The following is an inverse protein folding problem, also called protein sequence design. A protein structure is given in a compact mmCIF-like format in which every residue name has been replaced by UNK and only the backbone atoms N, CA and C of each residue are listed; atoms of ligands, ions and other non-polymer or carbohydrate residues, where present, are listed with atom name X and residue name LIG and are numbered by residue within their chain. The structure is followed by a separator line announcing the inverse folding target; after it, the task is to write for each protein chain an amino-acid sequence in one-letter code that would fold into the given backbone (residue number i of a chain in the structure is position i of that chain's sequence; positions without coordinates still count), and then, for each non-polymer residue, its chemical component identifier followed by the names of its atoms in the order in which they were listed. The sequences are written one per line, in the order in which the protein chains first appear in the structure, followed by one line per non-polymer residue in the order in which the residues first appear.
data_IF_764519796220
#
_entry.id   IF_764519796220
#
_cell.length_a   1.000
_cell.length_b   1.000
_cell.length_c   1.000
_cell.angle_alpha   90.00
_cell.angle_beta   90.00
_cell.angle_gamma   90.00
#
_symmetry.space_group_name_H-M   'P 1'
#
loop_
_entity.id
_entity.type
_entity.pdbx_description
1 polymer ?
#
# COMPACT_ATOMS: atom_id res chain seq x y z
N UNK A 1 3.62 -19.68 10.68
CA UNK A 1 5.06 -19.12 10.76
C UNK A 1 4.77 -17.70 12.13
N UNK A 2 5.43 -17.22 12.21
CA UNK A 2 5.55 -16.08 13.74
C UNK A 2 4.29 -15.10 13.44
N UNK A 3 4.21 -14.65 11.84
CA UNK A 3 2.81 -13.62 11.43
C UNK A 3 1.94 -14.43 12.20
N UNK A 4 1.84 -15.73 11.88
CA UNK A 4 0.24 -16.26 12.14
C UNK A 4 -0.27 -16.78 13.25
N UNK A 5 1.31 -16.90 14.16
CA UNK A 5 0.56 -17.19 15.74
C UNK A 5 0.49 -15.31 16.20
N UNK A 6 1.26 -14.64 15.61
CA UNK A 6 0.99 -12.90 16.05
C UNK A 6 -0.46 -12.46 15.84
N UNK A 7 -1.17 -13.27 14.69
CA UNK A 7 -2.35 -12.87 14.56
C UNK A 7 -3.34 -13.04 15.11
N UNK A 8 -3.04 -14.72 15.56
CA UNK A 8 -4.14 -15.57 16.01
C UNK A 8 -3.54 -14.90 17.78
N UNK A 9 -2.64 -14.70 18.40
CA UNK A 9 -2.86 -13.89 19.69
C UNK A 9 -3.47 -12.92 19.46
N UNK A 10 -3.14 -11.65 18.16
CA UNK A 10 -4.24 -10.62 18.64
C UNK A 10 -5.58 -10.88 18.91
N UNK A 11 -6.12 -11.82 17.42
CA UNK A 11 -7.47 -12.47 17.64
C UNK A 11 -7.80 -13.32 18.90
N UNK A 12 -7.31 -13.48 19.54
CA UNK A 12 -7.59 -14.70 20.49
C UNK A 12 -8.33 -13.64 21.54
N UNK A 13 -8.40 -12.29 21.59
CA UNK A 13 -9.77 -11.82 22.33
C UNK A 13 -10.96 -11.47 21.62
N UNK A 14 -11.23 -12.32 20.23
CA UNK A 14 -12.11 -12.26 19.70
C UNK A 14 -12.89 -10.64 19.03
N UNK A 15 -11.87 -10.24 18.58
CA UNK A 15 -12.53 -8.44 17.94
C UNK A 15 -13.59 -8.87 16.74
N UNK A 16 -13.95 -7.94 17.05
CA UNK A 16 -15.48 -8.10 15.50
C UNK A 16 -14.91 -7.69 14.70
N UNK A 17 -13.85 -7.17 14.50
CA UNK A 17 -13.38 -7.18 13.14
C UNK A 17 -11.72 -7.77 13.46
N UNK A 18 -11.86 -9.05 12.98
CA UNK A 18 -10.15 -9.82 12.59
C UNK A 18 -8.94 -8.98 12.05
N UNK A 19 -8.08 -9.14 13.08
CA UNK A 19 -6.90 -8.98 12.60
C UNK A 19 -6.37 -9.89 11.05
N UNK A 20 -5.84 -10.01 10.10
CA UNK A 20 -5.25 -10.54 8.97
C UNK A 20 -4.01 -10.44 8.86
N UNK A 21 -3.72 -10.89 7.44
CA UNK A 21 -2.33 -10.97 7.15
C UNK A 21 -1.44 -9.48 6.18
N UNK A 22 -3.01 -9.22 5.35
CA UNK A 22 -3.06 -8.09 4.62
C UNK A 22 -2.86 -6.64 5.91
N UNK A 23 -3.31 -6.41 6.68
CA UNK A 23 -3.15 -5.69 7.79
C UNK A 23 -1.64 -5.26 8.06
N UNK A 24 -0.97 -6.12 7.95
CA UNK A 24 0.21 -6.35 8.47
C UNK A 24 1.27 -6.25 7.85
N UNK A 25 0.65 -6.43 6.16
CA UNK A 25 1.81 -5.84 5.17
C UNK A 25 1.63 -4.68 4.85
N UNK A 26 0.45 -4.05 4.83
CA UNK A 26 0.36 -2.66 4.76
C UNK A 26 1.26 -1.68 5.84
N UNK A 27 1.11 -2.14 7.05
CA UNK A 27 1.62 -1.73 8.25
C UNK A 27 2.94 -1.67 7.76
N UNK A 28 3.69 -2.59 7.33
CA UNK A 28 4.97 -3.12 7.33
C UNK A 28 5.24 -2.11 6.13
N UNK A 29 4.58 -1.85 5.01
CA UNK A 29 5.32 -0.94 4.00
C UNK A 29 5.24 0.52 4.72
N UNK A 30 4.05 0.55 5.36
CA UNK A 30 4.09 2.22 6.23
C UNK A 30 5.58 2.74 6.58
N UNK A 31 5.25 1.51 7.60
CA UNK A 31 6.88 1.39 8.65
C UNK A 31 7.57 1.97 7.61
N UNK A 32 7.72 0.56 7.09
CA UNK A 32 9.33 1.15 5.88
C UNK A 32 9.16 2.46 5.15
N UNK A 33 8.47 2.91 4.57
CA UNK A 33 8.50 4.16 3.62
C UNK A 33 8.36 4.99 4.96
N UNK A 34 7.93 5.25 6.52
CA UNK A 34 8.39 6.25 7.35
C UNK A 34 10.02 6.10 7.72
N UNK A 35 10.46 5.31 7.68
CA UNK A 35 11.81 4.97 8.32
C UNK A 35 12.90 5.08 7.21
N UNK A 36 12.17 4.47 6.17
CA UNK A 36 13.17 4.85 4.70
C UNK A 36 12.82 6.01 4.15
N UNK A 37 12.99 7.25 4.43
CA UNK A 37 12.24 8.78 3.54
C UNK A 37 12.76 8.91 1.78
N UNK A 38 13.65 8.04 1.41
CA UNK A 38 13.72 7.93 0.11
C UNK A 38 12.05 7.29 -0.53
N UNK A 39 11.75 6.26 -0.06
CA UNK A 39 10.54 6.09 -0.89
C UNK A 39 9.27 7.00 -1.01
N UNK A 40 8.90 8.13 -0.25
CA UNK A 40 8.39 8.70 0.03
C UNK A 40 9.01 10.05 -1.23
N UNK A 41 9.84 9.64 -2.00
CA UNK A 41 10.19 10.90 -2.89
C UNK A 41 9.32 10.35 -4.17
N UNK A 42 9.24 11.75 -5.11
CA UNK A 42 8.20 11.25 -6.54
C UNK A 42 8.91 12.23 -7.29
N UNK A 43 8.85 11.78 -8.46
CA UNK A 43 9.66 12.61 -9.55
C UNK A 43 8.33 12.86 -10.87
N UNK A 44 8.08 14.08 -10.87
CA UNK A 44 6.80 15.32 -11.41
C UNK A 44 7.66 16.26 -12.46
N UNK A 45 6.94 16.60 -13.39
CA UNK A 45 7.90 17.53 -14.73
C UNK A 45 9.58 17.84 -13.55
N UNK A 46 10.47 17.00 -14.19
CA UNK A 46 11.93 16.84 -14.05
C UNK A 46 12.41 17.03 -12.86
N UNK A 47 11.39 16.89 -11.72
CA UNK A 47 12.04 17.79 -10.34
C UNK A 47 11.55 16.37 -9.49
N UNK A 48 12.33 16.44 -8.02
CA UNK A 48 12.69 15.41 -7.39
C UNK A 48 11.79 16.23 -6.32
N UNK A 49 10.59 15.42 -5.92
CA UNK A 49 9.61 15.85 -4.34
C UNK A 49 8.86 14.65 -2.80
N UNK A 50 8.92 15.24 -2.80
CA UNK A 50 8.79 14.70 -0.91
C UNK A 50 7.45 14.81 -0.98
N UNK A 51 6.47 13.16 -0.41
CA UNK A 51 5.32 13.86 0.11
C UNK A 51 5.25 14.70 1.33
N UNK A 52 4.12 14.98 1.41
CA UNK A 52 4.06 15.74 3.36
C UNK A 52 3.39 14.70 4.02
N UNK A 53 3.43 13.66 3.32
CA UNK A 53 2.65 12.59 4.78
C UNK A 53 2.98 10.91 3.99
N UNK A 54 2.68 9.76 4.85
CA UNK A 54 2.97 8.16 4.37
C UNK A 54 1.35 7.91 3.97
N UNK A 55 1.22 7.42 2.90
CA UNK A 55 -0.08 7.16 2.72
C UNK A 55 0.22 6.18 1.57
N UNK A 56 -0.98 4.86 2.30
CA UNK A 56 -1.33 3.88 1.46
C UNK A 56 -2.72 4.01 0.99
N UNK A 57 -2.81 3.11 -0.53
CA UNK A 57 -4.10 3.15 -1.41
C UNK A 57 -4.15 1.80 -1.36
N UNK A 58 -5.21 1.18 -1.42
CA UNK A 58 -5.70 0.16 -1.88
C UNK A 58 -7.26 0.13 -2.68
N UNK A 59 -7.26 -1.07 -3.56
CA UNK A 59 -8.94 -1.46 -3.87
C UNK A 59 -9.47 -2.52 -3.54
N UNK A 60 -10.75 -2.37 -2.64
CA UNK A 60 -11.64 -3.04 -2.21
C UNK A 60 -13.00 -3.66 -3.23
N UNK A 61 -12.78 -5.05 -3.53
CA UNK A 61 -14.18 -5.26 -3.96
C UNK A 61 -15.46 -5.83 -2.78
N UNK A 62 -16.67 -4.56 -3.16
CA UNK A 62 -17.71 -4.86 -2.70
C UNK A 62 -18.51 -6.31 -2.79
N UNK A 63 -18.63 -6.39 -3.81
CA UNK A 63 -19.18 -7.93 -4.12
C UNK A 63 -17.94 -8.70 -5.11
N UNK A 64 -17.85 -9.65 -4.87
CA UNK A 64 -17.35 -10.64 -6.11
C UNK A 64 -17.88 -11.37 -7.34
N UNK A 65 -18.57 -10.53 -8.17
CA UNK A 65 -19.50 -10.44 -9.47
C UNK A 65 -17.97 -9.42 -10.26
N UNK A 66 -18.61 -9.77 -11.53
CA UNK A 66 -17.94 -9.16 -12.51
C UNK A 66 -18.30 -7.89 -12.81
N UNK A 67 -19.94 -7.30 -12.20
CA UNK A 67 -20.18 -6.05 -12.40
C UNK A 67 -19.91 -5.62 -10.74
N UNK A 68 -19.45 -5.79 -10.04
CA UNK A 68 -19.06 -5.70 -8.38
C UNK A 68 -18.31 -4.33 -8.54
N UNK A 69 -19.19 -3.39 -7.54
CA UNK A 69 -18.41 -2.55 -7.26
C UNK A 69 -17.15 -2.33 -6.63
N UNK A 70 -16.12 -1.86 -6.70
CA UNK A 70 -15.02 -1.53 -6.98
C UNK A 70 -14.83 0.07 -5.94
N UNK A 71 -14.62 -0.29 -4.90
CA UNK A 71 -14.13 1.08 -4.17
C UNK A 71 -12.45 1.13 -3.21
N UNK A 72 -12.42 2.27 -3.41
CA UNK A 72 -10.94 2.43 -3.46
C UNK A 72 -10.97 3.25 -1.65
N UNK A 73 -9.75 2.63 -1.06
CA UNK A 73 -9.41 3.47 0.09
C UNK A 73 -8.45 3.66 0.17
N UNK A 74 -8.27 4.04 1.16
CA UNK A 74 -7.02 5.53 1.43
C UNK A 74 -6.77 5.53 2.98
N UNK A 75 -5.46 5.47 3.11
CA UNK A 75 -4.70 5.39 4.23
C UNK A 75 -3.78 6.67 4.71
N UNK A 76 -3.86 7.58 5.27
CA UNK A 76 -3.55 8.99 5.66
C UNK A 76 -2.72 8.63 7.20
N UNK A 77 -1.27 7.93 6.83
CA UNK A 77 -0.42 7.49 8.27
C UNK A 77 -0.19 8.00 8.83
N UNK A 78 -0.05 8.52 10.63
CA UNK A 78 0.72 9.39 11.35
C UNK A 78 1.87 8.45 11.92
N UNK A 79 2.90 9.22 11.99
CA UNK A 79 3.70 8.55 12.23
C UNK A 79 3.72 7.90 13.43
N UNK A 80 3.47 8.49 14.71
CA UNK A 80 2.91 7.83 15.60
C UNK A 80 2.07 6.44 15.92
N UNK A 81 1.39 6.31 14.25
CA UNK A 81 1.00 4.91 14.56
C UNK A 81 1.54 3.53 14.80
N UNK A 82 0.64 2.59 14.91
CA UNK A 82 1.00 1.14 15.43
C UNK A 82 -0.20 0.65 13.97
N UNK A 83 0.07 -1.24 14.36
CA UNK A 83 -0.36 -1.95 13.76
C UNK A 83 -1.91 -1.63 13.96
N UNK A 84 -2.54 -1.18 15.12
CA UNK A 84 -4.19 -1.01 16.08
C UNK A 84 -4.55 -0.18 15.35
N UNK A 85 -3.95 0.89 15.19
CA UNK A 85 -4.33 2.07 14.57
C UNK A 85 -4.30 2.16 13.04
N UNK A 86 -3.93 1.05 12.13
CA UNK A 86 -3.95 0.95 10.81
C UNK A 86 -5.05 -0.07 10.51
N UNK A 87 -5.35 -1.04 11.37
CA UNK A 87 -6.30 -2.02 11.94
C UNK A 87 -7.79 -1.34 11.90
N UNK A 88 -8.00 -0.58 13.40
CA UNK A 88 -9.03 0.48 13.38
C UNK A 88 -9.21 1.11 11.68
N UNK A 89 -8.39 1.80 11.41
CA UNK A 89 -8.74 2.81 10.18
C UNK A 89 -9.06 1.57 9.22
N UNK A 90 -8.12 0.69 8.65
CA UNK A 90 -8.97 -0.14 7.72
C UNK A 90 -10.55 -0.62 7.65
N UNK A 91 -10.18 -0.93 9.25
CA UNK A 91 -12.31 -1.03 10.14
C UNK A 91 -12.92 -0.37 9.61
N UNK A 92 -12.42 1.21 9.89
CA UNK A 92 -13.82 2.12 9.56
C UNK A 92 -13.75 2.24 8.17
N UNK A 93 -12.96 2.02 7.35
CA UNK A 93 -13.46 2.22 5.92
C UNK A 93 -14.21 1.17 5.51
N UNK A 94 -13.89 -0.43 5.79
CA UNK A 94 -14.47 -1.12 5.22
C UNK A 94 -16.15 -1.29 5.73
N UNK A 95 -16.22 -0.85 7.04
CA UNK A 95 -17.31 -0.72 7.24
C UNK A 95 -18.63 0.41 6.93
N UNK A 96 -18.04 1.36 6.26
CA UNK A 96 -18.51 2.49 5.33
C UNK A 96 -18.87 1.77 3.79
N UNK A 97 -18.06 0.85 3.01
CA UNK A 97 -17.82 0.06 2.25
C UNK A 97 -19.14 -1.08 2.02
N UNK A 98 -19.38 -2.02 3.68
CA UNK A 98 -20.87 -2.43 3.61
C UNK A 98 -21.97 -1.97 2.73
N UNK A 99 -22.08 -0.66 2.91
CA UNK A 99 -22.86 0.02 2.37
C UNK A 99 -22.76 -0.50 0.59
N UNK A 100 -23.72 -1.31 0.33
CA UNK A 100 -23.86 -1.62 -1.17
C UNK A 100 -23.83 -0.06 -2.14
N UNK A 101 -24.65 0.80 -1.82
CA UNK A 101 -24.93 2.08 -2.50
C UNK A 101 -23.86 3.43 -2.08
N UNK A 102 -22.93 2.79 -1.50
CA UNK A 102 -21.21 3.57 -1.34
C UNK A 102 -20.70 3.46 -2.36
N UNK A 103 -20.63 4.98 -2.93
CA UNK A 103 -19.48 4.96 -4.25
C UNK A 103 -18.32 5.78 -3.69
N UNK A 104 -17.29 5.40 -4.13
CA UNK A 104 -15.89 6.37 -3.89
C UNK A 104 -16.15 7.53 -4.45
N UNK A 105 -15.25 9.04 -3.90
CA UNK A 105 -15.89 9.98 -4.71
C UNK A 105 -15.28 10.06 -6.22
N UNK A 106 -13.81 9.21 -6.13
CA UNK A 106 -12.90 9.14 -7.75
C UNK A 106 -14.20 8.71 -8.53
N UNK A 107 -14.81 7.43 -8.32
CA UNK A 107 -15.23 6.58 -8.97
C UNK A 107 -16.65 7.57 -9.44
N UNK A 108 -17.40 8.45 -8.73
CA UNK A 108 -18.59 9.80 -8.84
C UNK A 108 -18.22 10.24 -9.72
N UNK A 109 -17.04 10.88 -9.45
CA UNK A 109 -15.99 11.70 -10.22
C UNK A 109 -15.89 11.77 -11.80
N UNK A 110 -15.28 10.55 -11.91
CA UNK A 110 -14.88 9.53 -13.11
C UNK A 110 -16.21 9.45 -13.94
N UNK A 111 -17.43 8.91 -13.56
CA UNK A 111 -18.82 9.02 -13.92
C UNK A 111 -19.02 10.18 -14.48
N UNK A 112 -19.10 11.15 -13.94
CA UNK A 112 -19.57 12.43 -14.01
C UNK A 112 -18.73 13.11 -15.59
N UNK A 113 -17.47 12.80 -15.37
CA UNK A 113 -16.40 13.22 -16.53
C UNK A 113 -16.39 12.42 -17.70
N UNK A 114 -16.78 11.48 -17.68
CA UNK A 114 -17.01 10.68 -18.90
C UNK A 114 -18.18 10.90 -19.85
N UNK A 115 -19.49 11.54 -18.51
CA UNK A 115 -20.47 12.14 -19.13
C UNK A 115 -20.62 13.13 -19.64
N UNK A 116 -19.32 14.02 -20.42
CA UNK A 116 -19.21 15.34 -20.81
C UNK A 116 -18.78 15.25 -22.13
N UNK A 117 -19.32 15.56 -22.66
CA UNK A 117 -18.95 16.13 -24.51
C UNK A 117 -17.39 15.95 -24.20
N UNK A 118 -16.75 15.44 -25.52
CA UNK A 118 -15.36 14.97 -25.88
C UNK A 118 -14.46 16.26 -25.88
N UNK A 119 -14.87 17.19 -26.16
CA UNK A 119 -14.39 18.30 -26.62
C UNK A 119 -14.22 19.11 -24.99
N UNK A 120 -15.34 19.06 -24.41
CA UNK A 120 -15.01 19.36 -22.64
C UNK A 120 -13.98 18.77 -21.81
N UNK A 121 -14.90 17.81 -21.85
CA UNK A 121 -13.38 16.48 -21.04
C UNK A 121 -12.64 16.51 -21.57
N UNK A 122 -11.97 17.10 -23.11
CA UNK A 122 -10.68 16.88 -23.07
C UNK A 122 -9.90 18.34 -22.71
N UNK A 123 -10.76 19.47 -23.10
CA UNK A 123 -10.17 20.75 -22.74
C UNK A 123 -10.03 20.76 -21.17
N UNK A 124 -10.82 20.29 -20.07
CA UNK A 124 -10.60 20.17 -18.62
C UNK A 124 -9.65 19.43 -18.69
N UNK A 125 -9.33 18.41 -18.83
CA UNK A 125 -8.09 17.42 -18.72
C UNK A 125 -6.88 18.53 -19.18
N UNK A 126 -6.93 18.69 -20.37
CA UNK A 126 -5.30 19.37 -20.45
C UNK A 126 -5.50 21.07 -19.60
N UNK A 127 -6.68 21.12 -19.49
CA UNK A 127 -6.27 22.54 -17.83
C UNK A 127 -5.85 21.73 -16.57
N UNK A 128 -6.39 20.64 -16.10
CA UNK A 128 -6.03 20.07 -15.19
C UNK A 128 -4.70 19.53 -15.30
N UNK A 129 -4.09 18.81 -15.92
CA UNK A 129 -3.01 18.47 -16.38
C UNK A 129 -1.72 19.65 -16.42
N UNK A 130 -2.55 20.98 -16.79
CA UNK A 130 -1.85 21.90 -16.90
C UNK A 130 -1.32 22.66 -15.57
N UNK A 131 -2.27 22.79 -14.82
CA UNK A 131 -2.83 22.96 -13.73
C UNK A 131 -1.79 21.90 -12.33
N UNK A 132 -1.61 20.79 -12.69
CA UNK A 132 -0.80 19.57 -12.01
C UNK A 132 0.75 19.92 -12.28
N UNK A 133 1.07 20.40 -13.44
CA UNK A 133 2.23 21.09 -13.64
C UNK A 133 2.72 22.07 -12.40
N UNK A 134 1.86 22.89 -12.69
CA UNK A 134 2.00 23.94 -11.58
C UNK A 134 1.75 23.94 -10.09
N UNK A 135 0.99 22.86 -9.93
CA UNK A 135 1.07 22.02 -8.53
C UNK A 135 -0.04 22.99 -7.94
N UNK A 136 -0.74 23.32 -8.79
CA UNK A 136 -2.16 23.98 -8.46
C UNK A 136 -3.67 23.74 -8.45
N UNK A 137 -3.73 21.91 -8.19
CA UNK A 137 -4.81 20.91 -8.20
C UNK A 137 -5.41 21.30 -7.11
N UNK A 138 -6.65 21.22 -7.37
CA UNK A 138 -7.81 21.24 -6.26
C UNK A 138 -7.01 20.36 -5.33
N UNK A 139 -7.12 20.53 -3.71
CA UNK A 139 -7.17 19.52 -3.09
C UNK A 139 -8.46 17.98 -2.95
N UNK A 140 -9.14 18.90 -3.64
CA UNK A 140 -10.51 18.13 -3.55
C UNK A 140 -10.36 16.85 -4.56
N UNK A 141 -9.31 17.24 -5.00
CA UNK A 141 -9.59 16.36 -6.55
C UNK A 141 -8.19 15.15 -6.46
N UNK A 142 -7.60 15.65 -5.13
CA UNK A 142 -6.02 15.02 -5.59
C UNK A 142 -6.38 13.88 -4.26
N UNK A 143 -6.48 14.51 -3.20
CA UNK A 143 -6.79 13.66 -2.08
C UNK A 143 -7.67 12.05 -1.97
N UNK A 144 -8.50 12.05 -2.77
CA UNK A 144 -9.37 10.59 -2.79
C UNK A 144 -8.41 9.49 -4.01
N UNK A 145 -7.60 10.16 -4.64
CA UNK A 145 -6.82 9.52 -6.28
C UNK A 145 -5.99 8.85 -4.94
N UNK A 146 -5.99 7.72 -5.82
CA UNK A 146 -4.91 6.67 -5.40
C UNK A 146 -3.69 7.00 -6.02
N UNK A 147 -3.25 7.29 -6.87
CA UNK A 147 -2.38 7.54 -7.45
C UNK A 147 -1.71 8.89 -7.08
N UNK A 148 -1.64 9.53 -6.00
CA UNK A 148 -1.15 10.38 -5.14
C UNK A 148 -1.01 9.96 -3.52
N UNK A 149 -0.92 8.34 -3.82
CA UNK A 149 -0.27 7.28 -2.46
C UNK A 149 0.71 7.44 -2.66
N UNK A 150 1.74 7.22 -1.26
CA UNK A 150 2.87 6.95 -1.12
C UNK A 150 3.13 5.63 -1.52
N UNK A 151 2.12 4.47 -1.79
CA UNK A 151 2.34 3.32 -1.86
C UNK A 151 0.99 3.07 -2.23
N UNK A 152 0.46 2.35 -3.61
CA UNK A 152 -0.61 1.79 -4.01
C UNK A 152 -0.49 0.21 -3.58
N UNK A 153 -1.59 -0.67 -2.79
CA UNK A 153 -1.44 -2.20 -2.59
C UNK A 153 -2.75 -3.01 -3.34
N UNK A 154 -1.95 -4.02 -4.35
CA UNK A 154 -3.06 -4.60 -4.70
C UNK A 154 -3.13 -6.03 -4.47
N UNK A 155 -4.69 -6.43 -3.61
CA UNK A 155 -4.71 -7.84 -2.98
C UNK A 155 -4.87 -8.72 -3.88
N UNK A 156 -4.10 -9.10 -5.13
CA UNK A 156 -4.56 -10.36 -5.72
C UNK A 156 -5.29 -11.69 -5.34
N UNK A 157 -4.33 -12.00 -3.93
CA UNK A 157 -4.72 -13.09 -2.92
C UNK A 157 -6.24 -13.02 -2.94
N UNK A 158 -6.80 -12.22 -2.90
CA UNK A 158 -8.60 -12.00 -1.90
C UNK A 158 -8.86 -12.62 -2.84
N UNK A 159 -8.75 -12.66 -4.50
CA UNK A 159 -9.36 -13.59 -5.21
C UNK A 159 -8.98 -14.57 -5.47
N UNK A 160 -7.83 -15.08 -5.32
CA UNK A 160 -7.13 -16.64 -5.69
C UNK A 160 -6.08 -16.06 -6.80
N UNK A 161 -5.78 -15.16 -7.09
CA UNK A 161 -4.75 -14.71 -7.92
C UNK A 161 -3.19 -15.04 -7.39
N UNK A 162 -1.88 -15.79 -8.28
CA UNK A 162 -1.17 -15.48 -7.96
C UNK A 162 -0.53 -14.03 -8.07
N UNK A 163 0.81 -13.86 -7.37
CA UNK A 163 1.65 -12.17 -7.48
C UNK A 163 1.79 -12.13 -9.33
N UNK A 164 2.14 -10.75 -9.05
CA UNK A 164 2.71 -10.67 -10.20
C UNK A 164 3.34 -8.77 -10.43
N UNK A 165 3.25 -8.10 -11.38
CA UNK A 165 4.08 -7.04 -11.23
C UNK A 165 3.08 -5.99 -12.67
N UNK A 166 2.40 -5.05 -11.47
CA UNK A 166 1.99 -3.99 -11.73
C UNK A 166 2.91 -2.75 -12.45
N UNK A 167 2.34 -1.94 -13.44
CA UNK A 167 2.85 -0.85 -13.72
C UNK A 167 3.21 0.48 -13.02
N UNK A 168 4.04 1.71 -12.87
CA UNK A 168 3.83 2.82 -11.91
C UNK A 168 2.59 3.73 -13.00
N UNK A 169 1.77 3.71 -12.32
CA UNK A 169 0.49 4.11 -13.06
C UNK A 169 0.72 5.71 -12.64
N UNK A 170 1.28 6.71 -13.54
CA UNK A 170 1.30 8.20 -13.24
C UNK A 170 0.31 8.78 -13.58
N UNK A 171 -0.44 9.25 -12.69
CA UNK A 171 -1.14 10.97 -12.69
C UNK A 171 -1.77 11.36 -11.03
N UNK A 172 -0.95 10.98 -9.62
CA UNK A 172 0.69 12.18 -9.55
C UNK A 172 1.43 11.52 -8.82
N UNK A 173 2.01 10.56 -9.32
CA UNK A 173 3.34 9.88 -9.12
C UNK A 173 3.26 9.23 -7.99
N UNK A 174 2.70 7.72 -7.71
CA UNK A 174 2.85 6.85 -6.63
C UNK A 174 4.48 6.06 -7.09
N UNK A 175 5.46 6.05 -6.17
CA UNK A 175 6.43 5.73 -5.97
C UNK A 175 6.73 4.15 -6.00
N UNK A 176 5.79 3.61 -5.98
CA UNK A 176 6.00 2.26 -4.85
C UNK A 176 4.50 1.77 -5.59
N UNK A 177 4.11 0.25 -5.83
CA UNK A 177 3.57 -0.65 -6.10
C UNK A 177 3.83 -1.17 -5.60
N UNK A 178 2.84 -2.63 -4.72
CA UNK A 178 3.11 -4.35 -4.49
C UNK A 178 1.69 -4.42 -4.38
N UNK A 179 2.13 -5.59 -5.08
CA UNK A 179 1.21 -6.91 -5.78
C UNK A 179 1.23 -7.88 -4.45
N UNK A 180 0.50 -8.03 -4.11
CA UNK A 180 0.07 -9.41 -2.91
C UNK A 180 -0.67 -10.18 -3.45
N UNK A 181 0.20 -11.61 -3.86
CA UNK A 181 -0.19 -12.76 -4.16
C UNK A 181 -1.00 -13.81 -3.48
N UNK A 182 -1.93 -14.62 -3.51
CA UNK A 182 -2.42 -15.82 -2.81
C UNK A 182 -1.27 -16.32 -1.46
N UNK A 183 -2.32 -16.44 -0.87
CA UNK A 183 -1.42 -17.31 0.81
C UNK A 183 -1.19 -18.15 0.28
N UNK A 184 -0.24 -19.05 0.90
CA UNK A 184 -0.43 -20.37 0.45
C UNK A 184 1.12 -21.65 0.78
N UNK A 185 1.63 -22.12 0.86
CA UNK A 185 2.50 -23.25 0.87
C UNK A 185 3.31 -22.85 0.16
N UNK A 186 4.65 -22.33 -0.18
CA UNK A 186 5.54 -22.24 -0.80
C UNK A 186 6.48 -22.64 -0.44
N UNK A 187 7.81 -23.39 -1.40
CA UNK A 187 8.64 -23.35 -1.54
C UNK A 187 9.78 -23.29 -0.72
N UNK A 188 10.32 -23.25 -0.25
CA UNK A 188 11.83 -22.55 0.78
C UNK A 188 13.43 -23.76 0.81
N UNK A 189 14.06 -23.22 0.01
CA UNK A 189 15.53 -24.52 0.33
C UNK A 189 16.31 -24.03 1.72
N UNK A 190 16.06 -25.09 2.61
CA UNK A 190 16.58 -24.88 3.96
C UNK A 190 17.16 -26.10 4.03
N UNK A 191 18.91 -26.17 4.45
CA UNK A 191 19.72 -27.26 4.71
C UNK A 191 19.90 -28.11 3.93
N UNK A 192 20.11 -27.89 2.57
CA UNK A 192 20.03 -29.05 1.16
C UNK A 192 18.71 -29.52 0.99
N UNK A 193 17.55 -29.09 1.57
CA UNK A 193 15.82 -29.95 1.38
C UNK A 193 15.04 -28.54 1.16
N UNK A 194 14.24 -29.01 0.41
CA UNK A 194 13.06 -27.88 0.10
C UNK A 194 12.23 -28.51 1.14
N UNK A 195 11.50 -27.62 1.37
CA UNK A 195 10.68 -27.16 2.79
C UNK A 195 9.64 -26.51 2.54
N UNK A 196 8.34 -26.97 2.99
CA UNK A 196 7.10 -26.12 2.33
C UNK A 196 6.61 -25.46 3.64
N UNK A 197 6.38 -23.84 3.75
CA UNK A 197 6.18 -23.33 4.18
C UNK A 197 4.69 -22.01 4.16
N UNK A 198 4.21 -21.71 4.92
CA UNK A 198 3.47 -20.67 4.50
C UNK A 198 3.76 -19.31 4.48
N UNK A 199 3.24 -18.81 3.17
CA UNK A 199 4.40 -17.54 2.22
C UNK A 199 3.22 -17.19 1.72
N UNK A 200 3.88 -15.99 1.40
CA UNK A 200 2.97 -14.94 0.67
C UNK A 200 4.09 -14.48 -0.78
N UNK A 201 3.94 -14.26 -2.13
CA UNK A 201 4.91 -13.68 -2.92
C UNK A 201 4.34 -12.12 -3.43
N UNK A 202 5.22 -11.06 -2.82
CA UNK A 202 4.98 -9.62 -3.12
C UNK A 202 6.03 -9.52 -4.49
N UNK A 203 5.03 -8.84 -5.19
CA UNK A 203 5.80 -8.18 -6.56
C UNK A 203 5.44 -6.68 -6.61
N UNK A 204 7.03 -5.61 -6.45
CA UNK A 204 7.22 -4.55 -5.96
C UNK A 204 7.99 -4.40 -7.54
N UNK A 205 6.91 -2.31 -7.63
CA UNK A 205 7.34 -2.37 -9.07
C UNK A 205 7.75 -0.82 -8.55
N UNK A 206 8.49 -0.23 -8.55
CA UNK A 206 9.62 0.78 -7.97
C UNK A 206 9.99 1.91 -9.04
N UNK A 207 10.09 3.48 -8.81
CA UNK A 207 10.89 3.88 -9.70
C UNK A 207 11.84 4.36 -9.22
N UNK A 208 12.97 3.80 -9.63
CA UNK A 208 14.41 3.47 -10.18
C UNK A 208 15.00 4.74 -9.84
N UNK A 209 14.64 5.85 -10.25
CA UNK A 209 15.19 7.31 -10.04
C UNK A 209 15.33 8.07 -8.39
N UNK A 210 14.60 7.34 -8.06
CA UNK A 210 14.18 7.94 -6.55
C UNK A 210 15.18 7.44 -5.25
N UNK A 211 16.48 6.17 -5.27
CA UNK A 211 17.45 5.78 -5.05
C UNK A 211 17.70 4.46 -5.73
N UNK A 212 18.97 4.87 -5.26
CA UNK A 212 19.70 3.34 -5.60
C UNK A 212 18.90 1.94 -5.24
N UNK A 213 19.77 0.58 -6.56
CA UNK A 213 19.51 -0.53 -5.51
C UNK A 213 19.50 -0.83 -4.38
N UNK A 214 20.66 -0.58 -3.85
CA UNK A 214 20.81 -1.27 -2.67
C UNK A 214 19.87 -0.58 -1.40
N UNK A 215 19.69 0.73 -1.59
CA UNK A 215 18.57 1.51 -0.58
C UNK A 215 17.42 0.32 -1.03
N UNK A 216 17.04 0.29 -2.14
CA UNK A 216 15.71 -0.69 -2.13
C UNK A 216 16.11 -1.83 -1.35
N UNK A 217 17.38 -2.77 -1.55
CA UNK A 217 17.39 -3.94 -1.25
C UNK A 217 16.97 -4.02 -0.05
N UNK A 218 18.05 -2.81 0.83
CA UNK A 218 17.77 -2.73 2.42
C UNK A 218 16.44 -2.26 2.97
N UNK A 219 15.95 -1.80 2.11
CA UNK A 219 13.97 -1.59 2.58
C UNK A 219 13.42 -2.35 2.54
N UNK A 220 13.44 -3.50 1.13
CA UNK A 220 12.69 -4.64 1.16
C UNK A 220 12.90 -5.53 2.16
N UNK A 221 14.45 -6.12 2.96
CA UNK A 221 14.66 -6.44 3.90
C UNK A 221 14.31 -5.94 5.06
N UNK A 222 14.41 -4.63 5.41
CA UNK A 222 13.30 -4.11 6.79
C UNK A 222 11.76 -4.13 6.59
N UNK A 223 10.84 -4.24 5.18
CA UNK A 223 10.02 -5.37 5.62
C UNK A 223 9.48 -6.54 5.73
N UNK A 224 10.61 -7.16 5.44
CA UNK A 224 10.85 -8.79 5.63
C UNK A 224 11.27 -8.76 7.30
N UNK A 225 11.47 -7.92 7.65
CA UNK A 225 12.12 -7.80 8.81
C UNK A 225 10.86 -7.87 9.69
N UNK A 226 10.04 -7.27 9.51
CA UNK A 226 8.91 -6.73 10.23
C UNK A 226 7.58 -7.44 10.28
N UNK A 227 7.74 -8.59 9.21
CA UNK A 227 6.74 -9.32 8.99
C UNK A 227 7.10 -11.02 9.57
N UNK A 228 8.31 -11.23 10.02
CA UNK A 228 9.27 -11.88 10.53
C UNK A 228 9.21 -11.75 11.75
N UNK A 229 9.65 -10.22 12.52
CA UNK A 229 9.31 -9.91 13.68
C UNK A 229 8.24 -8.92 14.05
N UNK A 230 6.52 -9.74 13.79
CA UNK A 230 5.39 -8.63 13.17
C UNK A 230 5.72 -8.01 15.06
N UNK A 231 5.99 -8.20 16.09
CA UNK A 231 5.81 -7.39 17.65
C UNK A 231 6.36 -5.99 17.31
N UNK A 232 7.87 -5.80 16.14
CA UNK A 232 7.48 -4.50 15.75
C UNK A 232 6.52 -4.10 15.25
N UNK A 233 5.64 -4.26 14.71
CA UNK A 233 4.08 -3.52 14.55
C UNK A 233 3.64 -2.76 15.55
N UNK A 234 3.61 -3.48 16.50
CA UNK A 234 3.15 -3.04 18.05
C UNK A 234 3.58 -1.61 18.36
N UNK A 235 4.57 -1.28 17.56
CA UNK A 235 5.52 -0.21 18.27
C UNK A 235 5.20 0.80 17.14
N UNK A 236 5.18 2.42 17.33
CA UNK A 236 5.33 3.66 16.25
C UNK A 236 5.69 3.69 15.33
N UNK A 237 5.21 3.91 13.96
CA UNK A 237 6.13 4.11 12.49
C UNK A 237 7.07 4.33 12.65
N UNK A 238 7.37 5.26 13.42
CA UNK A 238 8.89 6.29 13.52
C UNK A 238 9.59 5.60 14.24
N UNK A 239 9.48 4.59 15.18
CA UNK A 239 10.37 4.11 15.67
C UNK A 239 11.25 3.69 15.38
N UNK A 240 13.20 4.06 15.72
CA UNK A 240 13.97 3.51 14.88
C UNK A 240 13.96 2.50 15.04
N UNK A 241 14.53 1.67 14.11
CA UNK A 241 15.21 0.28 14.71
C UNK A 241 16.67 0.17 15.76
N UNK A 242 16.78 -0.29 16.49
CA UNK A 242 17.93 -0.60 16.99
C UNK A 242 19.21 -1.23 16.42
N UNK A 243 20.33 -0.96 16.47
CA UNK A 243 21.26 -0.95 16.00
C UNK A 243 21.65 -2.21 15.35
N UNK A 244 21.68 -3.07 16.41
CA UNK A 244 21.60 -4.83 16.18
C UNK A 244 20.11 -5.31 14.96
N UNK A 245 19.42 -4.54 15.15
CA UNK A 245 18.45 -4.88 13.68
C UNK A 245 18.69 -4.28 12.54
N UNK A 246 19.40 -2.94 12.44
CA UNK A 246 19.53 -2.19 11.48
C UNK A 246 20.89 -3.38 10.98
N UNK A 247 21.86 -4.08 11.78
CA UNK A 247 22.97 -4.45 11.30
C UNK A 247 22.70 -5.74 10.59
N UNK A 248 21.22 -6.56 11.14
CA UNK A 248 20.63 -7.78 10.35
C UNK A 248 20.57 -7.71 8.77
N UNK A 249 20.07 -6.10 8.72
CA UNK A 249 18.90 -6.33 7.60
C UNK A 249 20.06 -5.48 6.58
N UNK A 250 21.31 -5.35 6.98
CA UNK A 250 22.72 -4.62 6.30
C UNK A 250 23.56 -5.57 5.53
N UNK A 251 23.62 -6.74 6.36
CA UNK A 251 24.09 -8.06 6.02
C UNK A 251 24.16 -8.72 4.38
N UNK A 252 24.69 -8.69 3.70
CA UNK A 252 24.27 -9.42 2.36
C UNK A 252 23.79 -10.52 2.63
#
# INVERSE_FOLDING_TARGET
TNLNKYIEKKNSTNPDYKYNQYQCIVTAMLKTITLRSKLSLFIHDCKMFRRNEVTAAFTVKQEFSDNGGEVLCFIHSKPEWTIDDVHNEMKRQLLKLKNKEYRDESSTFMDKFNALPKFVSGAALKTVCWLEKKGMVPKELVETDPYHASVVLANLGSIGLPTGYHHLTNWGTTSIFVVVGEYGKLPFFENEQVTFKDGVELGFTIDERIADGYYFAKSIKMMQLFLEEPELLDRPLNEKLSDELWARISKK
#
